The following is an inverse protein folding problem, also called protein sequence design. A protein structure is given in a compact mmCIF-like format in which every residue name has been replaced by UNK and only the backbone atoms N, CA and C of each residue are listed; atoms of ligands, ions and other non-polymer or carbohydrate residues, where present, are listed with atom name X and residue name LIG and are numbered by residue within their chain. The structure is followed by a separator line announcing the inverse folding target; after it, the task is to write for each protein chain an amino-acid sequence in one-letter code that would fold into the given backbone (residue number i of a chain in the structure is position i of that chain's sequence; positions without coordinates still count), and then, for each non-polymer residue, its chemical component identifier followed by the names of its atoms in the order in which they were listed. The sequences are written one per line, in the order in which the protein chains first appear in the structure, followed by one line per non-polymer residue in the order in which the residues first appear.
data_IF_617728367267
#
_entry.id   IF_617728367267
#
_cell.length_a   1.000
_cell.length_b   1.000
_cell.length_c   1.000
_cell.angle_alpha   90.00
_cell.angle_beta   90.00
_cell.angle_gamma   90.00
#
_symmetry.space_group_name_H-M   'P 1'
#
loop_
_entity.id
_entity.type
_entity.pdbx_description
1 polymer ?
#
# COMPACT_ATOMS: atom_id res chain seq x y z
N UNK A 1 3.77 -1.32 -11.59
CA UNK A 1 2.63 -1.31 -10.94
C UNK A 1 2.97 -0.27 -9.67
N UNK A 2 2.01 0.78 -9.67
CA UNK A 2 1.99 1.48 -8.21
C UNK A 2 0.82 0.56 -7.33
N UNK A 3 1.61 0.63 -6.29
CA UNK A 3 1.45 0.98 -5.03
C UNK A 3 0.55 1.49 -3.99
N UNK A 4 -0.59 1.51 -3.13
CA UNK A 4 -0.92 2.77 -2.74
C UNK A 4 -1.66 2.31 -1.33
N UNK A 5 -1.44 3.09 -0.51
CA UNK A 5 -2.08 2.82 0.71
C UNK A 5 -3.43 3.28 1.09
N UNK A 6 -4.40 2.91 1.83
CA UNK A 6 -5.57 3.66 1.88
C UNK A 6 -6.00 4.17 3.60
N UNK A 7 -6.49 5.18 3.95
CA UNK A 7 -6.71 6.35 4.69
C UNK A 7 -8.12 5.63 5.08
N UNK A 8 -8.82 4.84 5.16
CA UNK A 8 -10.09 4.64 5.04
C UNK A 8 -9.83 3.41 6.68
N UNK A 9 -8.54 2.99 6.62
CA UNK A 9 -8.83 1.15 7.52
C UNK A 9 -8.10 1.39 8.57
N UNK A 10 -8.41 1.16 10.28
CA UNK A 10 -7.89 1.36 11.00
C UNK A 10 -7.93 2.68 11.80
N UNK A 11 -7.23 2.71 13.09
CA UNK A 11 -6.73 3.81 13.66
C UNK A 11 -5.75 4.99 13.45
N UNK A 12 -4.86 3.83 12.61
CA UNK A 12 -3.60 4.83 11.81
C UNK A 12 -3.95 5.11 10.59
N UNK A 13 -5.08 4.48 9.59
CA UNK A 13 -4.89 4.94 8.27
C UNK A 13 -4.45 5.85 7.72
N UNK A 14 -4.68 7.00 7.82
CA UNK A 14 -4.10 8.28 7.38
C UNK A 14 -2.62 8.27 7.71
N UNK A 15 -2.17 8.20 8.80
CA UNK A 15 -0.51 7.78 9.46
C UNK A 15 0.23 6.95 8.47
N UNK A 16 -0.60 5.66 8.05
CA UNK A 16 0.45 4.59 7.63
C UNK A 16 0.33 5.01 6.08
N UNK A 17 -0.98 5.86 5.54
CA UNK A 17 -0.57 6.02 4.08
C UNK A 17 0.02 7.17 4.29
N UNK A 18 0.59 8.32 5.06
CA UNK A 18 1.84 8.94 4.95
C UNK A 18 3.09 8.20 5.19
N UNK A 19 3.14 7.34 5.92
CA UNK A 19 4.53 6.36 5.97
C UNK A 19 4.78 5.17 4.90
N UNK A 20 3.80 5.30 4.15
CA UNK A 20 3.83 4.40 2.71
C UNK A 20 4.32 5.66 1.91
N UNK A 21 4.05 6.72 1.58
CA UNK A 21 4.39 7.89 0.71
C UNK A 21 6.23 7.79 1.05
N UNK A 22 6.39 8.08 2.81
CA UNK A 22 7.60 7.97 2.96
C UNK A 22 8.70 6.93 1.95
N UNK A 23 7.91 5.61 2.50
CA UNK A 23 8.84 4.69 2.14
C UNK A 23 8.76 4.39 0.66
N UNK A 24 8.19 4.86 -0.35
CA UNK A 24 8.31 5.29 -1.95
C UNK A 24 9.08 6.22 -2.09
N UNK A 25 9.39 7.48 -0.89
CA UNK A 25 10.17 8.17 -1.45
C UNK A 25 11.44 8.21 -1.05
N UNK A 26 11.72 6.96 -0.30
CA UNK A 26 12.91 6.55 0.23
C UNK A 26 13.49 5.22 -0.58
N UNK A 27 12.28 4.71 -1.45
CA UNK A 27 12.71 3.16 -1.77
C UNK A 27 13.27 2.41 -1.11
N UNK A 28 12.21 2.35 0.36
CA UNK A 28 12.53 1.34 0.91
C UNK A 28 11.02 0.42 1.17
N UNK A 29 9.96 0.62 0.74
CA UNK A 29 9.34 0.06 0.59
C UNK A 29 9.42 -1.89 0.95
N UNK A 30 10.16 -2.63 0.23
CA UNK A 30 10.05 -3.86 0.99
C UNK A 30 10.90 -3.83 1.94
N UNK A 31 11.96 -3.02 2.45
CA UNK A 31 12.44 -3.36 3.69
C UNK A 31 11.41 -2.93 4.96
N UNK A 32 10.42 -2.18 4.74
CA UNK A 32 9.22 -1.69 5.83
C UNK A 32 8.13 -1.99 5.72
N UNK A 33 7.88 -2.88 4.44
CA UNK A 33 6.76 -3.90 4.66
C UNK A 33 6.25 -4.71 5.59
N UNK A 34 7.07 -5.47 5.86
CA UNK A 34 6.95 -6.91 6.54
C UNK A 34 7.03 -6.34 7.95
N UNK A 35 7.78 -5.29 8.70
CA UNK A 35 7.72 -4.22 9.61
C UNK A 35 6.49 -3.67 9.95
N UNK A 36 5.69 -3.63 9.04
CA UNK A 36 4.26 -2.63 9.29
C UNK A 36 3.47 -3.98 9.48
N UNK A 37 3.35 -4.62 8.51
CA UNK A 37 2.67 -5.36 8.67
C UNK A 37 2.66 -6.78 9.71
N UNK A 38 3.83 -7.24 10.31
CA UNK A 38 3.80 -7.68 11.46
C UNK A 38 3.14 -7.12 12.58
N UNK A 39 3.88 -6.03 12.84
CA UNK A 39 3.37 -4.53 14.03
C UNK A 39 2.22 -4.47 13.79
N UNK A 40 1.65 -4.13 12.90
CA UNK A 40 -0.44 -3.48 12.80
C UNK A 40 -1.23 -5.06 13.14
N UNK A 41 -0.96 -6.45 12.04
CA UNK A 41 -1.89 -7.29 12.57
C UNK A 41 -1.09 -8.20 13.11
N UNK A 42 -0.31 -8.46 13.40
CA UNK A 42 0.40 -9.59 14.28
C UNK A 42 0.48 -9.52 15.53
N UNK A 43 1.68 -8.75 15.71
CA UNK A 43 1.89 -8.37 17.12
C UNK A 43 1.09 -7.27 17.74
N UNK A 44 0.57 -6.59 17.18
CA UNK A 44 -0.20 -5.06 17.55
C UNK A 44 0.64 -4.13 18.73
N UNK A 45 1.83 -4.33 17.64
CA UNK A 45 3.11 -3.16 18.50
C UNK A 45 2.81 -1.90 17.78
N UNK A 46 2.32 -1.80 16.70
CA UNK A 46 2.22 -0.34 16.57
C UNK A 46 0.57 0.88 16.50
N UNK A 47 0.82 1.27 17.16
CA UNK A 47 -0.51 2.06 18.32
C UNK A 47 -0.64 3.62 17.91
N UNK A 48 1.05 4.27 17.67
CA UNK A 48 0.87 5.50 17.80
C UNK A 48 2.03 5.89 16.33
N UNK A 49 1.88 7.07 15.55
CA UNK A 49 3.12 7.42 14.61
C UNK A 49 4.81 7.34 15.02
N UNK A 50 4.88 6.87 16.33
CA UNK A 50 6.11 6.88 16.83
C UNK A 50 6.56 5.38 16.31
N UNK A 51 5.23 4.72 16.91
CA UNK A 51 5.84 3.29 16.75
C UNK A 51 6.14 3.10 14.84
N UNK A 52 5.29 3.99 14.19
CA UNK A 52 5.64 3.76 12.49
C UNK A 52 7.06 3.85 12.36
N UNK A 53 7.37 5.08 13.10
CA UNK A 53 8.51 5.71 12.93
C UNK A 53 9.60 4.84 13.61
N UNK A 54 9.36 4.67 14.60
CA UNK A 54 10.37 2.81 15.05
C UNK A 54 10.34 1.86 14.02
N UNK A 55 9.65 1.46 13.21
CA UNK A 55 9.33 0.70 12.07
C UNK A 55 10.64 0.85 10.64
N UNK A 56 10.55 1.93 10.30
CA UNK A 56 11.34 2.85 9.80
C UNK A 56 12.96 2.78 10.07
N UNK A 57 13.10 2.87 11.18
CA UNK A 57 14.23 2.66 12.18
C UNK A 57 14.53 1.43 11.91
N UNK A 58 13.90 0.34 12.66
CA UNK A 58 14.35 -1.13 12.31
C UNK A 58 14.63 -1.82 11.03
N UNK A 59 13.66 -0.67 9.62
CA UNK A 59 14.33 -0.92 8.62
C UNK A 59 15.42 -0.81 8.09
N UNK A 60 16.49 0.01 8.76
CA UNK A 60 17.50 0.94 8.77
C UNK A 60 17.47 2.80 7.85
N UNK A 61 16.60 3.37 8.05
CA UNK A 61 15.96 4.47 7.63
C UNK A 61 16.88 5.59 9.12
N UNK A 62 17.38 6.25 9.22
CA UNK A 62 17.51 6.75 10.33
C UNK A 62 16.12 8.20 11.08
N UNK A 63 16.13 8.24 11.83
CA UNK A 63 15.05 8.98 12.39
C UNK A 63 15.00 10.10 11.52
N UNK A 64 15.91 11.06 11.47
CA UNK A 64 16.43 12.70 10.73
C UNK A 64 15.95 12.37 9.42
N UNK A 65 16.03 11.09 8.62
CA UNK A 65 15.98 10.83 7.09
C UNK A 65 14.29 10.64 7.07
N UNK A 66 13.80 9.95 7.60
CA UNK A 66 12.34 9.83 8.01
C UNK A 66 11.34 11.30 8.57
N UNK A 67 12.08 11.60 9.37
CA UNK A 67 11.42 13.13 9.72
C UNK A 67 11.20 14.41 8.56
N UNK A 68 12.73 13.91 7.76
CA UNK A 68 12.96 15.09 7.02
C UNK A 68 11.66 14.94 5.48
N UNK A 69 11.94 13.57 5.33
CA UNK A 69 11.21 12.73 3.78
C UNK A 69 9.65 13.27 4.30
N UNK A 70 8.89 13.06 5.52
CA UNK A 70 7.46 13.32 6.25
C UNK A 70 7.39 14.23 5.92
N UNK A 71 7.83 15.03 6.34
CA UNK A 71 7.72 16.78 5.88
C UNK A 71 7.86 17.22 4.68
N UNK A 72 8.57 16.70 3.34
CA UNK A 72 8.74 17.61 2.21
C UNK A 72 7.36 17.18 1.27
N UNK A 73 7.82 17.97 0.66
CA UNK A 73 6.61 18.50 -0.49
C UNK A 73 6.21 17.27 -1.13
N UNK A 74 7.24 16.21 -1.45
CA UNK A 74 7.12 15.31 -2.79
C UNK A 74 6.31 14.23 -1.78
N UNK A 75 6.50 13.63 -0.58
CA UNK A 75 5.59 13.03 0.45
C UNK A 75 4.13 13.61 0.47
N UNK A 76 4.02 14.53 0.66
CA UNK A 76 2.85 15.50 0.62
C UNK A 76 2.04 15.42 -0.86
N UNK A 77 2.48 15.43 -1.79
CA UNK A 77 2.07 15.28 -3.09
C UNK A 77 1.71 13.45 -3.17
N UNK A 78 2.52 13.03 -2.90
CA UNK A 78 2.07 11.41 -2.80
C UNK A 78 0.82 11.31 -1.73
N UNK A 79 0.77 11.12 -0.98
CA UNK A 79 -0.11 11.64 0.36
C UNK A 79 -1.48 12.02 -0.54
N UNK A 80 -1.61 12.93 -1.33
CA UNK A 80 -2.58 13.68 -2.01
C UNK A 80 -3.12 12.68 -3.27
N UNK A 81 -2.15 11.72 -3.96
CA UNK A 81 -1.87 11.13 -5.16
C UNK A 81 -2.73 9.94 -4.69
N UNK A 82 -2.88 9.16 -3.86
CA UNK A 82 -3.27 8.26 -3.37
C UNK A 82 -4.61 8.45 -2.80
N UNK A 83 -4.95 9.16 -1.90
CA UNK A 83 -6.17 9.75 -1.77
C UNK A 83 -6.96 9.88 -2.80
N UNK A 84 -6.65 11.10 -3.96
CA UNK A 84 -7.49 10.78 -5.07
C UNK A 84 -7.46 10.00 -5.77
N UNK A 85 -6.53 8.99 -6.06
CA UNK A 85 -6.90 7.61 -6.87
C UNK A 85 -7.88 6.83 -6.14
N UNK A 86 -7.81 6.73 -4.62
CA UNK A 86 -8.80 5.73 -4.11
C UNK A 86 -10.53 6.31 -4.24
N UNK A 87 -10.29 8.02 -4.63
CA UNK A 87 -11.92 8.45 -4.88
C UNK A 87 -12.18 8.86 -6.33
N UNK A 88 -11.01 8.69 -7.15
CA UNK A 88 -11.68 8.34 -8.56
C UNK A 88 -11.90 7.12 -8.68
N UNK A 89 -11.52 5.91 -8.61
CA UNK A 89 -11.72 4.83 -8.81
C UNK A 89 -12.61 4.50 -8.16
N UNK A 90 -13.33 5.64 -7.29
CA UNK A 90 -14.39 4.95 -6.33
C UNK A 90 -14.18 3.68 -5.51
N UNK A 91 -13.14 3.65 -4.78
CA UNK A 91 -12.60 2.56 -4.16
C UNK A 91 -13.81 2.20 -2.64
N UNK A 92 -14.11 1.16 -2.30
CA UNK A 92 -15.12 0.49 -1.47
C UNK A 92 -13.99 -0.23 -0.53
N UNK A 93 -13.44 -0.99 -0.55
CA UNK A 93 -12.40 -1.92 0.23
C UNK A 93 -11.16 -2.45 -0.58
N UNK A 94 -10.16 -2.92 0.08
CA UNK A 94 -9.11 -3.76 -0.08
C UNK A 94 -9.19 -5.35 0.00
N UNK A 95 -8.03 -5.83 -0.67
CA UNK A 95 -7.29 -5.17 -1.31
C UNK A 95 -7.94 -5.49 -2.82
N UNK A 96 -7.50 -4.64 -3.64
CA UNK A 96 -8.28 -4.04 -4.84
C UNK A 96 -6.62 -3.73 -6.28
N UNK A 97 -7.46 -3.96 -7.07
CA UNK A 97 -6.09 -3.81 -8.57
C UNK A 97 -7.20 -3.33 -9.37
N UNK A 98 -6.73 -2.27 -9.90
CA UNK A 98 -7.28 -1.75 -11.32
C UNK A 98 -5.99 -1.60 -12.52
N UNK A 99 -6.52 -2.29 -13.33
CA UNK A 99 -5.60 -1.95 -14.70
C UNK A 99 -5.84 -1.17 -15.62
N UNK A 100 -4.98 -0.45 -16.19
CA UNK A 100 -5.07 0.77 -16.82
C UNK A 100 -5.97 2.02 -16.46
N UNK A 101 -6.70 1.98 -14.74
CA UNK A 101 -7.32 2.97 -14.09
C UNK A 101 -8.99 2.78 -15.04
N UNK A 102 -9.12 1.54 -16.26
CA UNK A 102 -10.42 1.21 -16.18
C UNK A 102 -11.00 0.10 -15.80
N UNK A 103 -10.06 -0.86 -15.68
CA UNK A 103 -10.98 -2.37 -15.40
C UNK A 103 -10.44 -2.36 -13.82
N UNK A 104 -11.52 -2.61 -13.01
CA UNK A 104 -11.37 -3.12 -10.85
C UNK A 104 -11.21 -5.07 -11.46
N UNK A 105 -10.16 -5.19 -10.62
CA UNK A 105 -9.99 -6.92 -10.96
C UNK A 105 -11.27 -7.23 -9.97
N UNK A 106 -12.07 -8.31 -9.92
CA UNK A 106 -12.90 -9.22 -9.36
C UNK A 106 -12.26 -9.75 -8.53
N UNK A 107 -11.79 -9.77 -7.61
CA UNK A 107 -11.21 -10.59 -6.51
C UNK A 107 -12.08 -12.45 -6.80
N UNK A 108 -13.49 -11.82 -6.12
CA UNK A 108 -14.39 -12.87 -5.78
C UNK A 108 -14.79 -13.95 -7.01
N UNK A 109 -14.52 -13.20 -8.57
CA UNK A 109 -14.50 -13.47 -9.58
C UNK A 109 -13.71 -14.87 -10.19
N UNK A 110 -12.40 -14.47 -9.65
CA UNK A 110 -11.44 -15.63 -9.95
C UNK A 110 -11.65 -17.19 -9.02
N UNK A 111 -12.28 -18.24 -9.64
CA UNK A 111 -12.11 -19.38 -10.33
C UNK A 111 -10.93 -20.14 -9.93
N UNK A 112 -10.83 -20.96 -9.03
CA UNK A 112 -9.68 -22.02 -9.20
C UNK A 112 -9.65 -23.41 -8.24
N UNK A 113 -9.25 -24.61 -8.71
CA UNK A 113 -9.50 -25.91 -8.03
C UNK A 113 -8.62 -25.67 -6.46
N UNK A 114 -7.48 -24.98 -6.42
CA UNK A 114 -6.41 -25.25 -5.08
C UNK A 114 -6.52 -23.66 -5.22
N UNK A 115 -6.16 -22.83 -3.54
CA UNK A 115 -5.75 -22.01 -3.58
C UNK A 115 -4.69 -21.63 -3.97
N UNK A 116 -3.68 -22.55 -3.64
CA UNK A 116 -2.27 -21.95 -4.15
C UNK A 116 -2.17 -21.69 -5.95
N UNK A 117 -3.38 -22.02 -6.49
CA UNK A 117 -3.71 -21.54 -7.72
C UNK A 117 -3.95 -19.98 -8.20
N UNK A 118 -4.74 -19.66 -6.97
CA UNK A 118 -5.24 -18.30 -7.18
C UNK A 118 -4.51 -17.47 -7.80
N UNK A 119 -2.65 -17.41 -7.22
CA UNK A 119 -1.70 -16.27 -7.92
C UNK A 119 -2.00 -16.11 -9.09
N UNK A 120 -1.69 -17.31 -9.54
CA UNK A 120 -1.44 -17.37 -10.77
C UNK A 120 -2.49 -17.24 -12.18
N UNK A 121 -3.85 -17.49 -11.48
CA UNK A 121 -5.06 -17.03 -12.52
C UNK A 121 -5.70 -15.69 -12.28
N UNK A 122 -5.18 -14.56 -11.00
CA UNK A 122 -4.97 -13.11 -10.97
C UNK A 122 -4.43 -12.57 -12.08
N UNK A 123 -2.93 -13.46 -12.17
CA UNK A 123 -1.88 -12.81 -12.88
C UNK A 123 -2.36 -13.14 -14.72
N UNK A 124 -3.20 -14.46 -14.97
CA UNK A 124 -3.33 -14.23 -16.06
C UNK A 124 -4.45 -13.07 -16.51
N UNK A 125 -5.61 -13.26 -15.15
CA UNK A 125 -6.50 -11.72 -15.83
C UNK A 125 -5.95 -10.43 -15.80
N UNK A 126 -5.09 -9.85 -14.92
CA UNK A 126 -4.33 -8.71 -14.96
C UNK A 126 -3.31 -9.22 -16.35
N UNK A 127 -2.75 -9.86 -17.35
CA UNK A 127 -1.97 -9.71 -18.19
C UNK A 127 -3.30 -10.02 -19.37
N UNK A 128 -4.37 -10.53 -18.85
CA UNK A 128 -5.23 -10.19 -20.31
C UNK A 128 -5.56 -9.24 -20.48
N UNK A 129 -5.99 -8.67 -19.51
CA UNK A 129 -6.68 -6.92 -19.39
C UNK A 129 -5.67 -5.77 -20.01
N UNK A 130 -4.15 -5.91 -19.40
CA UNK A 130 -2.96 -4.96 -19.79
C UNK A 130 -2.92 -5.37 -21.69
N UNK A 131 -3.40 -6.67 -21.96
CA UNK A 131 -3.61 -6.36 -23.68
C UNK A 131 -4.31 -6.28 -24.36
N UNK A 132 -5.45 -6.14 -23.91
CA UNK A 132 -7.16 -5.48 -24.25
C UNK A 132 -6.87 -4.06 -24.59
N UNK A 133 -6.43 -3.73 -25.72
CA UNK A 133 -7.11 -2.60 -26.03
C UNK A 133 -8.32 -1.57 -26.64
#
# INVERSE_FOLDING_TARGET
MERYHVDFLGPLGAKLTQAWAVAIVLNVEDKVTPILFEGIQKTQSIHSPEDIRNAFIKAGVSGEEYDAALNSFVVKSLVAKQQNAAQDLKLRGVPAMFVDGKYQIRNNGISVDNAEDYAKEFSNVVNFLVNKK
#
